data_IF_739362830678
#
_entry.id   IF_739362830678
#
_cell.length_a   1.000
_cell.length_b   1.000
_cell.length_c   1.000
_cell.angle_alpha   90.00
_cell.angle_beta   90.00
_cell.angle_gamma   90.00
#
_symmetry.space_group_name_H-M   'P 1'
#
loop_
_entity.id
_entity.type
_entity.pdbx_description
1 polymer ?
#
# COMPACT_ATOMS: atom_id res chain seq x y z
N UNK A 1 11.18 -2.56 11.99
CA UNK A 1 10.66 -2.30 13.32
C UNK A 1 10.20 -0.73 13.17
N UNK A 2 11.44 0.22 13.16
CA UNK A 2 10.75 1.90 12.97
C UNK A 2 9.87 2.49 12.12
N UNK A 3 9.71 1.96 11.09
CA UNK A 3 8.92 2.32 9.95
C UNK A 3 6.98 2.52 10.29
N UNK A 4 6.72 1.72 11.35
CA UNK A 4 5.46 1.99 11.64
C UNK A 4 5.29 3.20 12.75
N UNK A 5 6.51 3.35 13.52
CA UNK A 5 6.41 4.57 14.79
C UNK A 5 6.35 5.95 13.93
N UNK A 6 7.46 6.03 13.01
CA UNK A 6 7.66 7.03 12.76
C UNK A 6 6.35 7.71 11.49
N UNK A 7 5.84 6.59 10.65
CA UNK A 7 4.22 6.95 9.74
C UNK A 7 3.04 7.22 10.91
N UNK A 8 3.16 6.62 11.76
CA UNK A 8 2.43 6.80 12.97
C UNK A 8 2.39 8.58 13.62
N UNK A 9 3.49 9.01 14.32
CA UNK A 9 4.26 10.24 14.45
C UNK A 9 3.92 11.01 13.23
N UNK A 10 4.18 10.88 11.90
CA UNK A 10 4.05 12.17 10.91
C UNK A 10 2.37 12.02 11.06
N UNK A 11 1.33 10.92 10.86
CA UNK A 11 0.23 11.25 11.03
C UNK A 11 -0.61 11.61 12.25
N UNK A 12 0.20 12.09 13.31
CA UNK A 12 -0.82 12.46 14.50
C UNK A 12 -0.23 13.61 14.61
N UNK A 13 1.11 14.35 13.81
CA UNK A 13 1.27 15.46 13.59
C UNK A 13 0.02 16.27 12.87
N UNK A 14 0.12 15.51 11.56
CA UNK A 14 -0.93 16.13 10.81
C UNK A 14 -2.45 16.54 11.16
N UNK A 15 -2.30 15.43 12.12
CA UNK A 15 -3.80 14.94 12.29
C UNK A 15 -3.84 16.51 13.67
N UNK A 16 -2.81 16.42 14.56
CA UNK A 16 -3.23 17.87 15.13
C UNK A 16 -3.33 19.03 14.50
N UNK A 17 -2.50 19.23 13.61
CA UNK A 17 -2.42 20.51 12.38
C UNK A 17 -3.63 20.52 12.09
N UNK A 18 -4.14 19.57 11.23
CA UNK A 18 -5.80 19.22 10.58
C UNK A 18 -6.71 20.12 11.97
N UNK A 19 -6.87 19.05 13.05
CA UNK A 19 -7.48 19.90 13.85
C UNK A 19 -7.64 20.71 14.84
N UNK A 20 -6.48 21.75 15.18
CA UNK A 20 -6.32 23.15 15.12
C UNK A 20 -6.53 24.51 14.02
N UNK A 21 -6.36 23.58 12.46
CA UNK A 21 -7.29 24.10 11.34
C UNK A 21 -9.17 24.17 11.48
N UNK A 22 -9.22 23.50 12.06
CA UNK A 22 -10.63 23.07 11.78
C UNK A 22 -11.55 23.26 13.17
N UNK A 23 -10.97 24.01 14.20
CA UNK A 23 -11.15 24.69 15.26
C UNK A 23 -11.55 25.87 15.16
N UNK A 24 -10.07 26.42 14.55
CA UNK A 24 -9.92 28.16 13.85
C UNK A 24 -10.88 28.19 12.64
N UNK A 25 -11.13 27.90 11.84
CA UNK A 25 -12.12 27.79 10.53
C UNK A 25 -13.69 27.41 11.12
N UNK A 26 -14.64 26.52 12.06
CA UNK A 26 -15.42 26.45 12.74
C UNK A 26 -15.96 27.67 13.55
N UNK A 27 -14.94 27.85 13.95
CA UNK A 27 -14.70 29.62 14.91
C UNK A 27 -15.01 30.29 14.21
N UNK A 28 -14.94 30.70 12.69
CA UNK A 28 -14.97 31.87 12.14
C UNK A 28 -16.37 32.11 11.26
N UNK A 29 -16.32 30.55 10.74
CA UNK A 29 -17.43 30.29 10.11
C UNK A 29 -18.78 29.40 10.20
N UNK A 30 -19.06 29.43 11.35
CA UNK A 30 -20.01 28.48 12.17
C UNK A 30 -20.58 27.68 11.39
N UNK A 31 -21.88 28.68 10.41
CA UNK A 31 -22.88 28.26 9.62
C UNK A 31 -22.33 26.96 8.62
N UNK A 32 -21.05 27.11 8.64
CA UNK A 32 -20.52 26.06 7.57
C UNK A 32 -19.61 25.09 8.20
N UNK A 33 -19.76 24.44 9.78
CA UNK A 33 -19.13 23.81 10.43
C UNK A 33 -18.90 22.27 9.69
N UNK A 34 -20.11 22.15 9.24
CA UNK A 34 -20.46 20.71 8.70
C UNK A 34 -19.72 20.52 7.64
N UNK A 35 -19.51 21.36 6.55
CA UNK A 35 -18.88 21.34 5.29
C UNK A 35 -17.35 21.46 5.63
N UNK A 36 -16.66 22.28 6.54
CA UNK A 36 -15.35 22.14 6.71
C UNK A 36 -14.64 20.88 7.40
N UNK A 37 -15.85 20.09 8.40
CA UNK A 37 -15.34 19.23 8.76
C UNK A 37 -15.33 17.49 7.66
N UNK A 38 -16.54 17.49 6.69
CA UNK A 38 -16.51 16.64 5.73
C UNK A 38 -15.38 17.13 5.07
N UNK A 39 -14.76 18.11 4.67
CA UNK A 39 -13.96 18.61 3.44
C UNK A 39 -12.52 18.23 4.31
N UNK A 40 -11.77 18.51 5.31
CA UNK A 40 -10.63 18.57 6.41
C UNK A 40 -10.45 16.74 6.50
N UNK A 41 -11.68 15.90 6.70
CA UNK A 41 -11.40 14.75 6.79
C UNK A 41 -11.34 13.92 5.39
N UNK A 42 -11.69 14.65 4.09
CA UNK A 42 -11.98 13.43 2.86
C UNK A 42 -10.33 14.46 2.82
N UNK A 43 -9.54 15.62 3.22
CA UNK A 43 -8.25 16.06 2.46
C UNK A 43 -7.50 14.93 3.36
N UNK A 44 -7.61 14.72 4.90
CA UNK A 44 -6.46 13.59 5.63
C UNK A 44 -6.47 12.12 4.92
N UNK A 45 -8.19 11.87 4.94
CA UNK A 45 -8.54 10.41 4.17
C UNK A 45 -6.94 10.26 2.73
N UNK A 46 -7.17 11.57 2.25
CA UNK A 46 -6.72 11.21 0.43
C UNK A 46 -5.18 11.44 0.71
N UNK A 47 -4.98 11.93 1.83
CA UNK A 47 -3.01 11.57 2.49
C UNK A 47 -3.08 10.50 2.93
N UNK A 48 -3.77 10.10 3.50
CA UNK A 48 -3.18 8.76 3.89
C UNK A 48 -3.25 7.28 2.81
N UNK A 49 -4.91 7.71 1.55
CA UNK A 49 -4.67 6.55 0.59
C UNK A 49 -3.63 7.03 -0.22
N UNK A 50 -2.86 8.29 -0.40
CA UNK A 50 -2.09 8.50 -1.65
C UNK A 50 -0.51 8.16 -1.11
N UNK A 51 -0.11 8.10 0.25
CA UNK A 51 0.60 7.37 1.16
C UNK A 51 0.83 6.02 0.58
N UNK A 52 -0.62 5.20 1.44
CA UNK A 52 -0.55 4.02 1.14
C UNK A 52 -0.44 3.51 -0.40
N UNK A 53 -0.86 4.21 -1.08
CA UNK A 53 -0.42 3.79 -2.52
C UNK A 53 0.83 3.95 -2.87
N UNK A 54 1.87 4.95 -2.76
CA UNK A 54 3.02 4.58 -2.64
C UNK A 54 3.70 3.93 -2.07
N UNK A 55 3.51 2.86 -0.83
CA UNK A 55 3.98 2.05 0.12
C UNK A 55 3.87 0.96 -0.68
N UNK A 56 2.17 0.80 -0.94
CA UNK A 56 2.11 -0.99 -1.83
C UNK A 56 2.59 -0.68 -3.03
N UNK A 57 2.97 0.56 -3.70
CA UNK A 57 3.87 0.42 -5.04
C UNK A 57 5.02 0.02 -4.88
N UNK A 58 5.79 0.25 -3.98
CA UNK A 58 6.80 0.38 -3.38
C UNK A 58 7.15 -1.36 -2.89
N UNK A 59 6.37 -1.68 -2.12
CA UNK A 59 6.56 -3.20 -1.83
C UNK A 59 6.46 -3.91 -2.89
N UNK A 60 5.27 -3.91 -3.92
CA UNK A 60 5.08 -4.65 -4.96
C UNK A 60 6.45 -4.51 -6.13
N UNK A 61 7.05 -3.60 -6.16
CA UNK A 61 8.18 -2.88 -6.90
C UNK A 61 9.14 -3.68 -6.13
N UNK A 62 9.63 -4.07 -5.26
CA UNK A 62 10.87 -4.81 -4.02
C UNK A 62 10.85 -6.00 -4.02
N UNK A 63 9.47 -6.61 -3.84
CA UNK A 63 9.22 -8.19 -3.58
C UNK A 63 8.16 -8.88 -4.66
N UNK A 64 8.30 -9.07 -5.91
CA UNK A 64 7.86 -9.44 -6.94
C UNK A 64 6.69 -10.87 -6.30
N UNK A 65 7.31 -11.59 -5.79
CA UNK A 65 6.91 -12.67 -5.03
C UNK A 65 5.53 -12.51 -3.81
N UNK A 66 4.48 -12.81 -4.04
CA UNK A 66 3.17 -12.50 -3.58
C UNK A 66 3.23 -13.19 -1.96
N UNK A 67 3.85 -14.29 -1.97
CA UNK A 67 4.35 -14.67 -0.38
C UNK A 67 4.79 -13.99 0.48
N UNK A 68 5.83 -13.21 -0.19
CA UNK A 68 6.74 -12.71 0.60
C UNK A 68 6.80 -11.33 0.90
N UNK A 69 5.53 -10.58 0.70
CA UNK A 69 5.52 -9.53 1.01
C UNK A 69 4.99 -9.06 2.38
N UNK A 70 5.85 -7.86 2.53
CA UNK A 70 5.60 -7.36 3.93
C UNK A 70 3.71 -7.05 4.59
N UNK A 71 3.83 -7.23 5.74
CA UNK A 71 2.47 -6.71 5.88
C UNK A 71 2.46 -5.50 6.61
N UNK A 72 1.87 -4.74 5.79
CA UNK A 72 1.61 -3.69 5.51
C UNK A 72 0.39 -3.31 6.10
N UNK A 73 -0.55 -3.89 6.12
CA UNK A 73 -1.93 -3.55 7.07
C UNK A 73 -1.64 -3.54 8.47
N UNK A 74 -1.15 -4.43 8.98
CA UNK A 74 -0.65 -4.66 10.65
C UNK A 74 0.07 -3.34 10.61
N UNK A 75 0.94 -2.92 9.80
CA UNK A 75 2.08 -1.55 10.07
C UNK A 75 1.06 -0.54 10.10
N UNK A 76 -0.04 -0.26 8.99
CA UNK A 76 -0.53 1.10 8.91
C UNK A 76 -2.09 0.80 9.58
N UNK A 77 -2.62 -0.29 10.62
CA UNK A 77 -2.86 -0.30 11.74
C UNK A 77 -2.46 0.18 12.87
N UNK A 78 -1.31 -0.07 13.00
CA UNK A 78 -0.32 0.10 14.71
C UNK A 78 -0.24 1.40 14.29
N UNK A 79 0.09 2.00 13.28
CA UNK A 79 0.60 2.83 12.72
C UNK A 79 -0.89 4.47 13.25
N UNK A 80 -2.00 3.89 12.30
CA UNK A 80 -2.91 4.71 12.56
C UNK A 80 -3.42 4.51 14.29
N UNK A 81 -3.49 3.80 14.95
CA UNK A 81 -3.44 3.73 16.11
C UNK A 81 -2.82 4.67 17.26
N UNK A 82 -1.53 4.51 17.09
CA UNK A 82 -0.47 5.40 17.85
C UNK A 82 -0.88 6.61 16.71
N UNK A 83 -1.63 7.39 16.00
CA UNK A 83 -1.87 8.36 15.28
C UNK A 83 -2.66 9.15 15.84
N UNK A 84 -3.56 8.19 16.51
CA UNK A 84 -5.09 8.60 17.58
C UNK A 84 -4.63 9.04 18.48
N UNK A 85 -4.07 8.07 18.77
CA UNK A 85 -4.05 7.89 20.25
C UNK A 85 -2.94 9.32 20.95
N UNK A 86 -1.72 9.36 20.14
CA UNK A 86 -1.13 10.45 20.29
C UNK A 86 -1.66 12.15 20.03
N UNK A 87 -2.33 12.03 18.88
CA UNK A 87 -2.90 13.53 18.21
C UNK A 87 -4.02 13.66 19.27
N UNK A 88 -4.75 12.77 19.83
CA UNK A 88 -5.85 13.14 21.06
C UNK A 88 -5.35 13.66 22.29
N UNK A 89 -4.26 12.72 22.65
CA UNK A 89 -3.37 13.44 23.77
C UNK A 89 -3.05 14.89 23.91
N UNK A 90 -2.57 14.92 22.52
CA UNK A 90 -1.61 15.95 22.27
C UNK A 90 -2.82 17.56 21.89
N UNK A 91 -3.84 16.85 21.57
CA UNK A 91 -5.26 18.29 21.39
C UNK A 91 -5.56 18.59 22.16
N UNK A 92 -5.67 17.14 23.34
CA UNK A 92 -6.22 17.72 24.95
C UNK A 92 -5.41 18.17 25.68
N UNK A 93 -3.70 18.05 25.44
CA UNK A 93 -2.81 18.78 26.23
C UNK A 93 -3.32 20.87 25.71
N UNK A 94 -3.38 20.86 24.38
CA UNK A 94 -3.24 22.09 23.70
C UNK A 94 -4.72 22.43 24.15
N UNK A 95 -5.95 21.81 24.44
CA UNK A 95 -6.92 22.78 24.82
C UNK A 95 -7.02 23.22 26.64
N UNK A 96 -6.47 22.78 27.37
CA UNK A 96 -5.69 23.27 28.12
C UNK A 96 -5.58 24.99 28.35
N UNK A 97 -4.74 24.85 27.66
CA UNK A 97 -4.34 26.17 27.25
C UNK A 97 -4.88 27.39 26.34
N UNK A 98 -5.70 26.80 25.22
CA UNK A 98 -6.79 27.47 24.36
C UNK A 98 -8.06 27.20 24.13
N UNK A 99 -9.07 27.26 25.35
CA UNK A 99 -10.52 27.36 25.23
C UNK A 99 -11.32 27.53 23.22
N UNK A 100 -10.51 28.13 22.64
CA UNK A 100 -11.31 27.73 21.11
C UNK A 100 -11.21 26.78 20.48
N UNK A 101 -10.55 25.78 21.48
CA UNK A 101 -10.52 24.25 20.64
C UNK A 101 -11.70 23.27 21.19
N UNK A 102 -12.48 22.94 20.44
CA UNK A 102 -13.49 22.23 20.55
C UNK A 102 -12.94 20.46 20.58
N UNK A 103 -12.26 20.30 21.94
CA UNK A 103 -11.97 19.18 22.20
C UNK A 103 -12.98 18.53 23.53
N UNK A 104 -13.20 16.99 23.08
CA UNK A 104 -14.24 16.42 24.41
C UNK A 104 -13.17 16.37 25.75
N UNK A 105 -13.34 15.23 26.65
CA UNK A 105 -12.80 14.92 27.94
C UNK A 105 -11.77 13.86 27.54
N UNK A 106 -10.91 14.01 27.75
CA UNK A 106 -9.68 13.50 27.66
C UNK A 106 -9.70 11.82 27.36
N UNK A 107 -10.90 11.11 27.99
CA UNK A 107 -11.46 9.96 27.63
C UNK A 107 -11.76 9.90 26.24
N UNK A 108 -12.71 10.34 25.82
CA UNK A 108 -13.54 10.45 24.48
C UNK A 108 -12.17 10.65 23.68
N UNK A 109 -11.22 11.45 23.55
CA UNK A 109 -9.72 12.24 22.80
C UNK A 109 -9.24 10.03 22.46
N UNK A 110 -8.96 10.01 23.51
CA UNK A 110 -8.11 8.93 23.39
C UNK A 110 -8.80 7.35 23.31
N UNK A 111 -9.94 7.71 23.28
CA UNK A 111 -11.18 6.14 22.59
C UNK A 111 -11.40 6.52 21.25
N UNK A 112 -12.55 7.44 21.12
CA UNK A 112 -13.43 7.34 20.07
C UNK A 112 -12.87 8.04 19.21
N UNK A 113 -12.42 9.39 19.31
CA UNK A 113 -11.59 10.26 18.41
C UNK A 113 -10.25 9.23 18.04
N UNK A 114 -9.61 8.64 18.93
CA UNK A 114 -8.67 7.64 18.41
C UNK A 114 -9.09 6.60 17.76
N UNK A 115 -10.16 5.78 18.09
CA UNK A 115 -10.37 5.02 17.00
C UNK A 115 -10.77 5.17 15.98
N UNK A 116 -11.39 6.34 15.78
CA UNK A 116 -12.03 6.60 14.21
C UNK A 116 -10.65 7.53 14.03
N UNK A 117 -9.82 7.72 13.91
CA UNK A 117 -8.60 8.22 13.34
C UNK A 117 -8.05 6.62 13.02
N UNK A 118 -7.99 5.66 13.89
CA UNK A 118 -6.99 4.60 13.40
C UNK A 118 -8.20 4.19 12.13
N UNK A 119 -9.33 4.28 12.37
CA UNK A 119 -10.20 3.22 11.12
C UNK A 119 -9.96 4.01 10.02
N UNK A 120 -9.86 5.69 9.83
CA UNK A 120 -9.67 6.10 8.48
C UNK A 120 -8.39 6.09 8.08
N UNK A 121 -7.52 5.67 9.27
CA UNK A 121 -6.08 5.67 8.31
C UNK A 121 -5.73 4.42 7.66
N UNK A 122 -6.32 3.40 8.67
CA UNK A 122 -6.29 2.01 8.58
C UNK A 122 -6.80 1.23 7.08
N UNK A 123 -8.14 1.85 6.78
CA UNK A 123 -9.44 1.96 5.71
C UNK A 123 -9.02 2.61 4.77
N UNK A 124 -8.24 3.55 4.47
CA UNK A 124 -7.48 4.80 3.95
C UNK A 124 -6.15 3.59 3.21
N UNK A 125 -5.41 3.02 4.13
CA UNK A 125 -4.06 2.38 4.04
C UNK A 125 -4.58 1.39 2.84
N UNK A 126 -5.10 0.48 3.31
CA UNK A 126 -5.11 -0.61 3.31
C UNK A 126 -6.35 -0.74 1.00
N UNK A 127 -7.43 0.92 1.49
CA UNK A 127 -7.44 0.79 -0.54
C UNK A 127 -6.05 1.29 -0.85
N UNK A 128 -5.52 2.33 -0.56
CA UNK A 128 -4.47 2.57 -1.14
C UNK A 128 -3.23 2.06 -1.52
N UNK A 129 -2.94 1.30 -0.37
CA UNK A 129 -1.81 0.11 -1.27
C UNK A 129 -2.13 -0.88 -1.85
N UNK A 130 -3.32 -1.51 -1.33
CA UNK A 130 -4.28 -2.50 -2.26
C UNK A 130 -4.57 -2.10 -3.89
N UNK A 131 -4.91 -1.08 -4.00
CA UNK A 131 -4.71 -0.57 -5.60
C UNK A 131 -3.41 -0.76 -6.34
N UNK A 132 -2.40 0.17 -5.13
CA UNK A 132 -0.74 0.11 -5.55
C UNK A 132 -0.15 -0.70 -5.80
N UNK A 133 -0.64 -2.47 -5.25
CA UNK A 133 -0.07 -3.70 -5.38
C UNK A 133 -0.94 -4.16 -6.67
N UNK A 134 -2.30 -3.88 -6.76
CA UNK A 134 -2.56 -5.10 -7.89
C UNK A 134 -2.52 -4.06 -9.48
N UNK A 135 -2.13 -2.71 -9.05
CA UNK A 135 -1.29 -2.00 -10.27
C UNK A 135 -0.12 -2.60 -10.86
N UNK A 136 0.78 -2.76 -9.97
CA UNK A 136 2.06 -3.68 -10.28
C UNK A 136 1.53 -4.97 -10.87
N UNK A 137 0.86 -5.99 -10.28
CA UNK A 137 0.85 -7.07 -10.66
C UNK A 137 -0.28 -7.26 -11.56
N UNK A 138 -0.56 -6.21 -12.88
CA UNK A 138 -1.28 -6.15 -13.51
C UNK A 138 -0.25 -6.09 -14.89
N UNK A 139 0.92 -5.13 -14.39
CA UNK A 139 2.50 -5.49 -15.38
C UNK A 139 2.74 -6.56 -15.63
N UNK A 140 2.82 -7.40 -14.01
CA UNK A 140 4.22 -8.12 -14.31
C UNK A 140 3.26 -9.78 -15.22
N UNK A 141 2.15 -9.54 -15.02
CA UNK A 141 0.99 -10.42 -16.11
C UNK A 141 0.98 -10.34 -17.90
N UNK A 142 1.42 -8.92 -17.88
CA UNK A 142 1.50 -8.56 -19.38
C UNK A 142 2.93 -8.67 -19.76
N UNK A 143 3.97 -8.42 -19.17
CA UNK A 143 5.19 -8.73 -19.04
C UNK A 143 5.81 -10.35 -19.56
N UNK A 144 5.17 -11.09 -18.61
CA UNK A 144 4.97 -12.60 -18.38
C UNK A 144 4.03 -13.02 -19.75
N UNK A 145 2.88 -12.31 -20.32
CA UNK A 145 2.41 -13.52 -21.49
C UNK A 145 3.10 -12.93 -22.76
N UNK A 146 4.11 -11.57 -23.44
CA UNK A 146 5.18 -11.23 -24.22
C UNK A 146 6.32 -12.23 -24.08
N UNK A 147 6.86 -12.62 -23.01
CA UNK A 147 8.03 -13.39 -22.81
C UNK A 147 7.64 -14.85 -22.83
N UNK A 148 6.36 -15.18 -22.94
CA UNK A 148 6.15 -16.40 -22.96
C UNK A 148 5.69 -16.64 -24.82
N UNK A 149 5.55 -15.79 -25.43
CA UNK A 149 5.41 -15.67 -26.49
C UNK A 149 6.27 -15.66 -27.64
N UNK A 150 7.70 -14.69 -26.75
CA UNK A 150 8.63 -15.44 -28.14
C UNK A 150 9.03 -16.64 -27.54
N UNK A 151 9.24 -17.52 -26.54
CA UNK A 151 9.74 -18.79 -26.68
C UNK A 151 8.99 -20.11 -26.96
N UNK A 152 7.86 -19.84 -26.82
CA UNK A 152 6.99 -21.20 -26.98
C UNK A 152 7.29 -21.39 -28.67
N UNK A 153 7.58 -20.57 -29.52
CA UNK A 153 7.95 -21.08 -31.23
C UNK A 153 9.19 -21.80 -31.00
N UNK A 154 9.98 -21.58 -30.27
CA UNK A 154 11.15 -22.09 -30.63
C UNK A 154 11.31 -23.11 -29.78
N UNK A 155 10.85 -23.49 -28.17
CA UNK A 155 10.91 -25.02 -27.69
C UNK A 155 10.23 -25.82 -28.39
N UNK A 156 9.39 -25.71 -28.90
CA UNK A 156 9.08 -26.90 -29.38
C UNK A 156 9.97 -27.80 -30.67
N UNK A 157 10.92 -26.41 -31.37
CA UNK A 157 12.12 -26.79 -32.64
C UNK A 157 13.03 -27.47 -31.94
N UNK A 158 13.70 -27.27 -31.08
CA UNK A 158 14.62 -27.85 -30.16
C UNK A 158 14.77 -29.76 -29.61
N UNK A 159 13.25 -30.14 -29.60
CA UNK A 159 12.77 -31.30 -29.61
C UNK A 159 12.93 -32.13 -30.69
N UNK A 160 12.52 -31.35 -31.90
CA UNK A 160 12.49 -32.28 -33.04
C UNK A 160 13.94 -31.94 -34.13
N UNK A 161 14.30 -31.18 -33.51
CA UNK A 161 15.44 -31.31 -33.86
C UNK A 161 16.73 -32.20 -33.47
N UNK A 162 16.74 -32.63 -31.84
CA UNK A 162 17.93 -33.14 -31.13
C UNK A 162 17.14 -34.98 -31.83
N UNK A 163 15.75 -35.10 -32.23
CA UNK A 163 15.83 -36.15 -32.54
C UNK A 163 16.24 -36.24 -34.03
N UNK A 164 16.31 -35.52 -34.90
CA UNK A 164 16.67 -35.30 -36.30
C UNK A 164 18.00 -35.33 -36.02
N UNK A 165 19.00 -34.69 -35.31
CA UNK A 165 20.38 -35.30 -35.35
C UNK A 165 21.12 -36.73 -34.96
N UNK A 166 20.40 -37.57 -33.67
CA UNK A 166 19.75 -38.53 -33.56
C UNK A 166 19.40 -39.58 -34.31
N UNK A 167 18.72 -39.57 -35.68
CA UNK A 167 18.36 -40.36 -36.01
C UNK A 167 19.68 -40.15 -37.40
N UNK A 168 19.74 -39.12 -37.31
CA UNK A 168 21.70 -38.94 -38.80
C UNK A 168 22.59 -39.69 -38.45
N UNK A 169 22.83 -39.29 -36.95
CA UNK A 169 24.28 -40.26 -35.99
C UNK A 169 23.77 -42.05 -36.54
N UNK A 170 22.63 -42.40 -35.94
CA UNK A 170 22.53 -43.87 -36.18
C UNK A 170 22.43 -44.00 -37.64
N UNK A 171 22.48 -43.09 -38.53
CA UNK A 171 22.08 -43.72 -39.95
C UNK A 171 23.79 -43.58 -40.35
N UNK A 172 24.86 -42.69 -40.04
CA UNK A 172 26.08 -42.85 -39.75
C UNK A 172 27.09 -43.94 -39.74
N UNK A 173 26.58 -44.21 -38.34
CA UNK A 173 26.92 -45.12 -37.86
C UNK A 173 26.45 -46.58 -37.92
N UNK A 174 25.74 -47.20 -38.93
CA UNK A 174 25.66 -48.22 -39.38
C UNK A 174 26.59 -48.44 -40.35
N UNK A 175 27.90 -49.48 -40.33
CA UNK A 175 28.57 -50.22 -40.77
C UNK A 175 27.57 -50.73 -42.59
N UNK A 176 28.39 -50.28 -43.16
CA UNK A 176 28.31 -51.09 -44.58
C UNK A 176 28.18 -52.30 -44.90
N UNK A 177 27.47 -53.11 -43.93
CA UNK A 177 27.52 -54.28 -44.22
C UNK A 177 26.79 -54.95 -45.47
N UNK A 178 27.31 -55.70 -46.24
CA UNK A 178 26.56 -56.66 -47.02
C UNK A 178 26.03 -55.58 -48.35
N UNK A 179 27.00 -55.92 -49.45
CA UNK A 179 26.42 -55.95 -50.94
C UNK A 179 27.55 -56.81 -51.56
N UNK A 180 27.41 -58.03 -51.27
CA UNK A 180 28.13 -59.29 -52.03
C UNK A 180 27.11 -60.17 -52.64
#
# INVERSE_FOLDING_TARGET
MRSWLLRGLVLALLMVVLRLVQGTMINTWETQSGLISIFLVAVFVIVVLVWGFWDGRSDARAQPDPARRSDLAMTWLLAGLLAGVVSGAVCWVISMFDKGLYVGGLINEVTTFAAFTALLVFVGAVLGFGVGRWLIDRRYDKEGTSRRQEGDDNADTDVFEAVREAKRQDAEDRPRERAT
#
